data_IF_371607006253
#
_entry.id   IF_371607006253
#
_cell.length_a   1.000
_cell.length_b   1.000
_cell.length_c   1.000
_cell.angle_alpha   90.00
_cell.angle_beta   90.00
_cell.angle_gamma   90.00
#
_symmetry.space_group_name_H-M   'P 1'
#
loop_
_entity.id
_entity.type
_entity.pdbx_description
1 polymer ?
#
# COMPACT_ATOMS: atom_id res chain seq x y z
N UNK A 1 -1.97 7.61 -13.45
CA UNK A 1 -2.74 8.30 -12.20
C UNK A 1 -1.15 8.07 -11.02
N UNK A 2 0.00 7.40 -10.96
CA UNK A 2 0.78 7.53 -10.77
C UNK A 2 2.00 8.39 -10.69
N UNK A 3 1.92 9.20 -12.05
CA UNK A 3 3.02 9.93 -12.75
C UNK A 3 3.34 10.99 -12.01
N UNK A 4 2.26 11.67 -11.13
CA UNK A 4 2.51 12.61 -9.65
C UNK A 4 3.42 11.99 -9.08
N UNK A 5 3.25 10.64 -8.05
CA UNK A 5 3.97 10.22 -7.18
C UNK A 5 5.17 9.75 -7.63
N UNK A 6 5.72 9.14 -8.78
CA UNK A 6 6.77 9.18 -9.62
C UNK A 6 7.66 10.34 -9.66
N UNK A 7 7.22 11.68 -10.07
CA UNK A 7 7.61 12.78 -10.39
C UNK A 7 8.13 13.73 -9.45
N UNK A 8 7.21 13.15 -8.08
CA UNK A 8 7.32 13.74 -6.19
C UNK A 8 9.20 13.29 -5.78
N UNK A 9 9.05 11.83 -6.27
CA UNK A 9 10.62 11.72 -5.56
C UNK A 9 11.71 11.51 -6.83
N UNK A 10 11.51 11.09 -8.18
CA UNK A 10 12.81 11.89 -9.01
C UNK A 10 14.08 12.78 -8.71
N UNK A 11 13.91 13.87 -8.17
CA UNK A 11 14.68 14.98 -7.94
C UNK A 11 15.38 14.54 -7.01
N UNK A 12 15.07 13.63 -5.98
CA UNK A 12 15.89 12.89 -4.40
C UNK A 12 16.23 11.46 -4.72
N UNK A 13 15.33 10.94 -5.42
CA UNK A 13 15.60 9.12 -5.28
C UNK A 13 15.63 8.91 -6.62
N UNK A 14 16.58 7.70 -6.99
CA UNK A 14 16.52 6.46 -8.09
C UNK A 14 14.88 6.18 -7.98
N UNK A 15 14.20 5.85 -9.19
CA UNK A 15 12.67 5.40 -9.01
C UNK A 15 12.14 4.13 -9.51
N UNK A 16 11.87 3.10 -9.17
CA UNK A 16 11.82 1.98 -10.19
C UNK A 16 10.39 1.68 -10.05
N UNK A 17 9.58 1.90 -11.15
CA UNK A 17 7.90 1.21 -10.94
C UNK A 17 7.77 -0.34 -11.77
N UNK A 18 6.85 -0.79 -11.34
CA UNK A 18 6.41 -2.21 -12.19
C UNK A 18 5.74 -2.16 -13.10
N UNK A 19 6.20 -2.91 -14.19
CA UNK A 19 4.92 -2.50 -15.51
C UNK A 19 4.62 -3.75 -15.91
N UNK A 20 3.56 -4.10 -15.44
CA UNK A 20 2.81 -5.07 -15.93
C UNK A 20 2.31 -4.94 -16.81
N UNK A 21 2.28 -6.59 -17.79
CA UNK A 21 1.87 -6.86 -18.87
C UNK A 21 0.34 -7.02 -18.42
N UNK A 22 -0.54 -6.08 -19.47
CA UNK A 22 -2.29 -6.62 -19.83
C UNK A 22 -2.50 -8.31 -20.02
N UNK A 23 -3.22 -8.66 -18.75
CA UNK A 23 -3.18 -9.84 -19.24
C UNK A 23 -4.14 -11.02 -20.61
N UNK A 24 -4.44 -9.47 -21.42
CA UNK A 24 -5.29 -9.94 -22.48
C UNK A 24 -4.66 -9.94 -23.71
N UNK A 25 -3.01 -9.65 -23.72
CA UNK A 25 -1.79 -9.73 -24.75
C UNK A 25 -1.03 -10.75 -24.06
N UNK A 26 -1.26 -11.42 -22.96
CA UNK A 26 -0.20 -12.47 -22.60
C UNK A 26 -0.56 -14.29 -22.90
N UNK A 27 -0.12 -15.02 -23.81
CA UNK A 27 -1.00 -15.94 -24.37
C UNK A 27 -1.05 -17.26 -23.32
N UNK A 28 -1.95 -18.12 -24.20
CA UNK A 28 -2.11 -18.80 -22.69
C UNK A 28 -0.98 -19.87 -23.05
N UNK A 29 -0.26 -20.39 -23.40
CA UNK A 29 0.99 -20.73 -23.26
C UNK A 29 1.98 -20.70 -22.33
N UNK A 30 2.01 -19.09 -21.78
CA UNK A 30 2.92 -18.64 -21.03
C UNK A 30 2.51 -19.15 -19.47
N UNK A 31 0.91 -20.23 -19.27
CA UNK A 31 0.42 -20.31 -18.17
C UNK A 31 -0.19 -19.36 -17.54
N UNK A 32 -0.52 -19.83 -16.46
CA UNK A 32 -0.99 -19.18 -15.49
C UNK A 32 -0.56 -17.79 -14.17
N UNK A 33 -1.30 -16.88 -13.95
CA UNK A 33 -0.84 -15.90 -12.96
C UNK A 33 -1.78 -15.32 -12.06
N UNK A 34 -1.80 -15.45 -10.42
CA UNK A 34 -2.25 -15.53 -9.51
C UNK A 34 -1.39 -14.94 -8.61
N UNK A 35 -2.15 -14.68 -7.37
CA UNK A 35 -1.72 -14.35 -5.78
C UNK A 35 -0.66 -14.36 -5.88
N UNK A 36 0.00 -15.76 -5.53
CA UNK A 36 1.18 -16.25 -5.22
C UNK A 36 2.77 -16.08 -6.14
N UNK A 37 1.91 -16.18 -7.15
CA UNK A 37 3.05 -15.36 -8.26
C UNK A 37 3.37 -13.98 -8.28
N UNK A 38 2.38 -13.26 -7.64
CA UNK A 38 2.33 -11.74 -7.73
C UNK A 38 3.48 -11.68 -6.41
N UNK A 39 3.44 -12.36 -5.27
CA UNK A 39 4.07 -12.50 -4.50
C UNK A 39 5.62 -13.05 -4.81
N UNK A 40 5.83 -13.81 -5.70
CA UNK A 40 6.79 -14.37 -6.06
C UNK A 40 7.58 -13.42 -7.15
N UNK A 41 7.06 -12.63 -7.94
CA UNK A 41 7.26 -11.19 -8.84
C UNK A 41 7.80 -10.11 -8.18
N UNK A 42 7.30 -9.89 -6.57
CA UNK A 42 7.38 -9.15 -5.84
C UNK A 42 9.07 -9.23 -5.21
N UNK A 43 9.11 -10.15 -4.75
CA UNK A 43 10.43 -10.82 -4.04
C UNK A 43 11.24 -11.00 -5.39
N UNK A 44 11.03 -11.30 -5.94
CA UNK A 44 12.57 -11.26 -7.67
C UNK A 44 12.72 -9.88 -7.90
N UNK A 45 11.50 -8.87 -7.80
CA UNK A 45 11.91 -7.69 -8.46
C UNK A 45 13.16 -7.26 -6.93
N UNK A 46 12.63 -7.18 -5.84
CA UNK A 46 13.62 -6.75 -4.75
C UNK A 46 14.93 -7.61 -4.81
N UNK A 47 14.93 -8.89 -4.92
CA UNK A 47 15.90 -9.18 -4.95
C UNK A 47 16.72 -8.71 -6.00
N UNK A 48 16.32 -8.20 -7.11
CA UNK A 48 17.16 -8.14 -8.13
C UNK A 48 17.96 -6.53 -7.81
N UNK A 49 17.20 -5.56 -7.47
CA UNK A 49 17.29 -4.47 -6.74
C UNK A 49 18.03 -4.36 -5.54
N UNK A 50 18.26 -5.15 -5.20
CA UNK A 50 19.41 -5.03 -3.41
C UNK A 50 18.56 -4.95 -2.55
N UNK A 51 19.82 -5.04 -1.16
CA UNK A 51 19.09 -4.88 -0.08
C UNK A 51 19.08 -2.81 0.20
N UNK A 52 19.16 -2.29 -0.38
CA UNK A 52 19.11 -0.82 -0.11
C UNK A 52 17.89 -0.30 -0.50
N UNK A 53 17.09 -1.11 -1.12
CA UNK A 53 15.61 -0.35 -1.36
C UNK A 53 14.72 0.05 -0.39
N UNK A 54 13.50 0.70 -0.99
CA UNK A 54 12.12 0.97 -0.09
C UNK A 54 11.34 0.99 -1.06
N UNK A 55 10.27 0.24 -1.04
CA UNK A 55 9.48 -0.01 -1.25
C UNK A 55 7.80 0.42 -1.34
N UNK A 56 6.89 1.12 -2.14
CA UNK A 56 5.72 1.49 -1.75
C UNK A 56 4.68 0.93 -2.56
N UNK A 57 3.59 0.58 -1.98
CA UNK A 57 2.39 0.07 -2.66
C UNK A 57 1.04 0.42 -2.58
N UNK A 58 0.54 0.66 -3.47
CA UNK A 58 -0.57 1.92 -3.42
C UNK A 58 -1.51 0.98 -3.98
N UNK A 59 -2.63 1.10 -2.90
CA UNK A 59 -4.27 0.35 -2.81
C UNK A 59 -3.63 -1.49 -2.37
N UNK A 60 -4.35 -1.86 -3.10
CA UNK A 60 -4.49 -3.79 -3.02
C UNK A 60 -2.74 -4.15 -3.33
N UNK A 61 -1.82 -3.74 -3.97
CA UNK A 61 -0.36 -4.47 -3.99
C UNK A 61 0.35 -4.25 -1.98
N UNK A 62 -0.76 -3.59 -1.35
CA UNK A 62 -0.15 -3.13 -0.15
C UNK A 62 -0.44 -4.88 0.33
N UNK A 63 -1.40 -5.67 0.13
CA UNK A 63 -1.21 -7.30 0.63
C UNK A 63 -0.25 -8.16 -0.05
N UNK A 64 0.21 -8.43 -1.18
CA UNK A 64 1.07 -8.73 -2.00
C UNK A 64 2.63 -8.17 -1.31
N UNK A 65 2.88 -7.08 -0.99
CA UNK A 65 4.17 -6.44 -0.65
C UNK A 65 4.24 -6.86 0.55
N UNK A 66 3.44 -6.22 1.29
CA UNK A 66 3.59 -7.45 3.13
C UNK A 66 4.00 -8.55 3.20
N UNK A 67 3.33 -9.31 2.38
CA UNK A 67 3.48 -11.35 2.54
C UNK A 67 4.87 -11.09 2.07
N UNK A 68 5.03 -10.65 0.95
CA UNK A 68 6.78 -10.71 0.41
C UNK A 68 7.68 -10.29 1.39
N UNK A 69 7.66 -9.05 1.89
CA UNK A 69 8.86 -8.83 2.78
C UNK A 69 8.40 -9.56 4.12
N UNK A 70 6.99 -10.29 4.74
CA UNK A 70 7.15 -11.35 5.62
C UNK A 70 7.99 -13.05 5.16
N UNK A 71 8.01 -13.03 3.99
CA UNK A 71 8.37 -14.60 3.45
C UNK A 71 10.17 -14.29 3.23
N UNK A 72 10.74 -12.96 3.16
CA UNK A 72 11.96 -12.49 2.70
C UNK A 72 12.72 -12.28 4.63
N UNK A 73 11.96 -11.99 5.77
CA UNK A 73 12.58 -11.32 6.60
C UNK A 73 12.38 -13.42 7.26
N UNK A 74 11.39 -13.95 7.08
CA UNK A 74 11.33 -15.31 7.81
C UNK A 74 12.95 -16.07 6.56
N UNK A 75 12.62 -16.01 6.05
CA UNK A 75 13.95 -16.89 5.19
C UNK A 75 15.19 -16.06 5.57
N UNK A 76 15.48 -14.79 6.06
CA UNK A 76 16.48 -14.30 6.62
C UNK A 76 17.29 -13.46 5.29
N UNK A 77 16.62 -13.47 3.84
CA UNK A 77 16.99 -13.28 2.83
C UNK A 77 17.42 -11.37 2.90
N UNK A 78 18.89 -11.35 2.94
CA UNK A 78 20.01 -9.97 2.86
C UNK A 78 19.06 -8.92 1.79
N UNK A 79 18.40 -9.33 1.10
CA UNK A 79 17.52 -8.11 0.20
C UNK A 79 16.62 -7.57 0.71
N UNK A 80 15.92 -8.41 1.64
CA UNK A 80 14.68 -7.31 2.01
C UNK A 80 14.79 -6.18 2.19
N UNK A 81 14.19 -5.09 1.88
CA UNK A 81 14.11 -3.60 1.71
C UNK A 81 14.20 -3.11 3.26
N UNK A 82 15.04 -1.80 2.92
CA UNK A 82 14.83 -1.77 4.50
C UNK A 82 13.33 -0.72 5.50
N UNK A 83 12.75 -0.14 4.10
CA UNK A 83 11.29 0.13 4.45
C UNK A 83 10.43 -0.24 3.16
N UNK A 84 8.77 -0.62 4.08
CA UNK A 84 8.06 -0.72 3.07
C UNK A 84 6.75 0.88 3.55
N UNK A 85 6.29 1.18 2.05
CA UNK A 85 4.93 2.15 2.54
C UNK A 85 3.93 1.89 1.41
N UNK A 86 2.63 1.64 2.35
CA UNK A 86 1.29 0.68 1.91
C UNK A 86 0.43 2.45 2.39
N UNK A 87 -0.07 2.65 1.16
CA UNK A 87 -0.98 3.27 1.37
C UNK A 87 -2.54 2.56 0.21
N UNK A 88 -3.19 3.52 1.07
CA UNK A 88 -4.76 3.40 1.46
C UNK A 88 -5.10 1.41 0.48
N UNK A 89 -4.27 0.69 1.63
CA UNK A 89 -4.60 -0.80 1.14
C UNK A 89 -5.40 -1.43 1.94
N UNK A 90 -5.69 -2.82 1.53
CA UNK A 90 -6.97 -3.40 2.52
C UNK A 90 -6.42 -4.63 3.35
N UNK A 91 -5.86 -3.72 4.08
CA UNK A 91 -4.52 -5.36 4.98
C UNK A 91 -5.55 -5.48 6.07
N UNK A 92 -6.48 -5.50 6.46
CA UNK A 92 -7.96 -5.83 6.92
C UNK A 92 -8.87 -5.23 6.69
N UNK A 93 -9.68 -5.68 5.50
CA UNK A 93 -11.00 -5.07 5.52
C UNK A 93 -12.39 -4.91 6.25
N UNK A 94 -12.05 -5.73 7.63
CA UNK A 94 -13.10 -5.90 8.44
C UNK A 94 -13.51 -4.46 9.34
N UNK A 95 -11.98 -3.74 9.14
CA UNK A 95 -12.28 -2.48 9.78
C UNK A 95 -12.51 -1.60 8.76
N UNK A 96 -13.72 0.05 9.33
CA UNK A 96 -14.26 0.79 8.62
C UNK A 96 -15.12 0.40 7.31
N UNK A 97 -15.58 -1.15 7.03
CA UNK A 97 -16.06 -1.21 5.89
C UNK A 97 -16.59 -0.72 4.79
N UNK A 98 -16.55 -0.42 4.13
CA UNK A 98 -16.82 0.35 2.66
C UNK A 98 -18.09 -0.37 1.85
N UNK A 99 -18.21 0.00 0.85
CA UNK A 99 -19.11 -0.73 0.31
C UNK A 99 -18.45 -1.86 -0.75
N UNK A 100 -17.37 -1.46 -1.41
CA UNK A 100 -16.24 -2.58 -1.79
C UNK A 100 -16.53 -4.11 -1.34
N UNK A 101 -16.35 -3.90 0.25
CA UNK A 101 -16.03 -4.83 1.16
C UNK A 101 -17.44 -5.65 1.20
N UNK A 102 -18.12 -4.69 1.84
CA UNK A 102 -19.99 -5.27 2.39
C UNK A 102 -20.36 -6.43 0.64
N UNK A 103 -20.11 -5.55 -0.82
CA UNK A 103 -19.97 -5.95 -1.96
C UNK A 103 -19.80 -7.57 -1.74
N UNK A 104 -18.23 -7.93 -1.77
CA UNK A 104 -17.52 -8.71 -1.44
C UNK A 104 -18.27 -9.66 -0.73
N UNK A 105 -18.36 -9.76 0.47
CA UNK A 105 -19.16 -10.52 1.80
C UNK A 105 -20.37 -10.95 1.31
N UNK A 106 -20.81 -9.91 0.77
CA UNK A 106 -22.34 -10.53 -0.18
C UNK A 106 -22.72 -11.27 -0.66
N UNK A 107 -21.71 -11.67 -1.91
CA UNK A 107 -21.64 -11.96 -3.03
C UNK A 107 -20.95 -13.17 -2.93
N UNK A 108 -20.21 -13.45 -2.32
CA UNK A 108 -19.19 -14.33 -2.44
C UNK A 108 -18.42 -14.91 -3.26
N UNK A 109 -17.38 -15.77 -3.65
CA UNK A 109 -16.30 -15.66 -5.02
C UNK A 109 -17.08 -16.48 -5.86
N UNK A 110 -17.98 -17.33 -5.67
CA UNK A 110 -18.47 -17.80 -6.85
C UNK A 110 -19.97 -16.68 -7.75
N UNK A 111 -20.31 -15.87 -6.98
CA UNK A 111 -20.83 -14.73 -7.87
C UNK A 111 -19.85 -14.26 -8.52
N UNK A 112 -18.67 -13.65 -8.17
CA UNK A 112 -17.79 -13.04 -8.73
C UNK A 112 -17.29 -14.12 -10.13
N UNK A 113 -17.09 -14.88 -10.29
CA UNK A 113 -16.41 -16.17 -11.03
C UNK A 113 -17.74 -16.22 -11.86
N UNK A 114 -18.68 -16.19 -11.65
CA UNK A 114 -19.79 -16.31 -13.39
C UNK A 114 -20.14 -15.24 -13.29
N UNK A 115 -20.01 -13.88 -13.09
CA UNK A 115 -20.78 -12.43 -13.58
C UNK A 115 -19.19 -11.70 -13.78
N UNK A 116 -18.04 -11.97 -13.42
CA UNK A 116 -16.66 -10.87 -13.71
C UNK A 116 -15.76 -11.48 -14.51
N UNK A 117 -15.58 -12.94 -15.19
CA UNK A 117 -14.64 -13.58 -15.44
C UNK A 117 -15.40 -13.58 -17.05
N UNK A 118 -14.98 -13.59 -17.75
CA UNK A 118 -14.80 -13.20 -19.38
C UNK A 118 -13.44 -14.01 -20.09
N UNK A 119 -13.66 -14.80 -20.91
CA UNK A 119 -12.89 -14.99 -21.98
C UNK A 119 -12.45 -13.66 -22.76
N UNK A 120 -10.74 -13.75 -22.96
CA UNK A 120 -10.61 -12.44 -23.88
C UNK A 120 -10.88 -13.34 -25.39
N UNK A 121 -11.35 -12.26 -25.97
CA UNK A 121 -11.38 -12.26 -27.57
C UNK A 121 -10.68 -12.11 -28.67
N UNK A 122 -11.06 -12.74 -29.60
CA UNK A 122 -9.75 -12.49 -31.41
C UNK A 122 -10.41 -11.05 -31.43
N UNK A 123 -8.94 -10.44 -32.01
CA UNK A 123 -7.48 -11.07 -32.21
C UNK A 123 -6.61 -10.93 -31.33
N UNK A 124 -6.63 -10.63 -30.13
CA UNK A 124 -5.99 -10.39 -29.43
C UNK A 124 -5.29 -11.79 -28.97
N UNK A 125 -4.09 -11.60 -28.20
CA UNK A 125 -3.17 -12.55 -28.31
C UNK A 125 -3.20 -13.60 -27.02
N UNK A 126 -3.70 -12.93 -25.86
CA UNK A 126 -4.19 -13.88 -24.70
C UNK A 126 -5.84 -14.20 -24.71
N UNK A 127 -5.93 -14.72 -26.54
CA UNK A 127 -7.46 -15.46 -26.78
C UNK A 127 -7.39 -16.80 -26.34
N UNK A 128 -8.71 -16.65 -25.33
CA UNK A 128 -9.65 -17.81 -24.86
C UNK A 128 -8.30 -17.80 -23.51
N UNK A 129 -7.95 -16.44 -22.73
CA UNK A 129 -7.38 -16.50 -21.59
C UNK A 129 -8.59 -16.02 -20.33
N UNK A 130 -8.83 -17.00 -19.44
CA UNK A 130 -9.56 -16.46 -18.36
C UNK A 130 -9.65 -14.90 -17.85
N UNK A 131 -9.63 -14.09 -17.82
CA UNK A 131 -9.80 -12.88 -17.29
C UNK A 131 -11.14 -12.08 -16.75
N UNK A 132 -10.64 -10.76 -15.84
CA UNK A 132 -11.67 -9.88 -15.30
C UNK A 132 -11.25 -8.63 -16.19
N UNK A 133 -12.03 -8.43 -16.75
CA UNK A 133 -11.81 -7.27 -17.65
C UNK A 133 -11.49 -5.92 -17.24
N UNK A 134 -10.81 -5.07 -17.75
CA UNK A 134 -10.67 -4.17 -17.20
C UNK A 134 -11.96 -2.73 -17.27
N UNK A 135 -12.55 -3.14 -18.23
CA UNK A 135 -13.90 -2.04 -18.21
C UNK A 135 -14.76 -2.56 -17.16
N UNK A 136 -15.02 -3.34 -17.27
CA UNK A 136 -15.75 -3.84 -15.42
C UNK A 136 -15.41 -3.67 -14.25
N UNK A 137 -13.68 -3.41 -14.23
CA UNK A 137 -13.06 -2.61 -12.77
C UNK A 137 -13.82 -1.43 -13.09
N UNK A 138 -13.42 -0.69 -14.17
CA UNK A 138 -14.06 1.22 -14.50
C UNK A 138 -15.49 1.12 -14.36
N UNK A 139 -16.68 0.34 -14.98
CA UNK A 139 -17.17 0.45 -14.64
C UNK A 139 -18.15 0.36 -13.32
N UNK A 140 -17.56 -0.71 -12.57
CA UNK A 140 -17.88 -0.71 -11.20
C UNK A 140 -17.49 0.84 -10.35
N UNK A 141 -16.14 1.25 -10.16
CA UNK A 141 -15.91 2.17 -10.03
C UNK A 141 -16.73 3.67 -10.02
N UNK A 142 -17.04 3.48 -11.66
CA UNK A 142 -18.01 4.50 -12.01
C UNK A 142 -19.02 4.55 -11.20
N UNK A 143 -19.42 3.43 -11.00
CA UNK A 143 -21.35 3.27 -10.67
C UNK A 143 -21.10 3.47 -9.31
N UNK A 144 -19.75 3.23 -8.33
CA UNK A 144 -19.82 3.73 -7.02
C UNK A 144 -19.73 5.15 -6.81
N UNK A 145 -19.53 5.85 -7.45
CA UNK A 145 -18.88 7.32 -7.43
C UNK A 145 -20.02 8.31 -8.78
N UNK A 146 -21.57 7.72 -9.11
CA UNK A 146 -21.21 8.02 -10.50
C UNK A 146 -21.58 9.65 -10.14
N UNK A 147 -22.68 10.21 -9.05
CA UNK A 147 -22.41 11.83 -9.34
C UNK A 147 -21.48 12.55 -9.13
N UNK A 148 -20.54 11.92 -8.57
CA UNK A 148 -18.82 12.80 -8.68
C UNK A 148 -18.77 12.64 -9.49
N UNK A 149 -18.45 11.59 -10.38
CA UNK A 149 -18.34 11.66 -11.99
C UNK A 149 -18.95 12.74 -13.05
N UNK A 150 -20.16 12.76 -12.27
CA UNK A 150 -21.27 13.61 -13.51
C UNK A 150 -21.14 14.96 -12.88
N UNK A 151 -20.56 15.33 -11.53
CA UNK A 151 -20.26 16.58 -11.72
C UNK A 151 -18.47 17.22 -11.83
N UNK A 152 -17.42 16.10 -11.68
CA UNK A 152 -16.76 16.58 -12.81
C UNK A 152 -16.87 17.01 -13.88
N UNK A 153 -17.27 15.54 -14.70
CA UNK A 153 -17.39 16.20 -16.32
C UNK A 153 -18.52 17.56 -16.23
N UNK A 154 -19.66 17.80 -15.51
CA UNK A 154 -20.28 19.27 -15.36
C UNK A 154 -18.90 20.35 -15.30
N UNK A 155 -17.81 20.30 -14.17
CA UNK A 155 -16.89 21.09 -14.02
C UNK A 155 -16.15 21.47 -15.49
N UNK A 156 -15.46 20.21 -15.81
CA UNK A 156 -14.63 20.62 -16.96
C UNK A 156 -15.62 21.40 -18.43
N UNK A 157 -16.71 20.86 -18.33
CA UNK A 157 -17.59 21.28 -19.05
C UNK A 157 -17.52 23.08 -19.13
N UNK A 158 -18.00 23.85 -17.67
CA UNK A 158 -17.56 25.07 -17.43
C UNK A 158 -16.11 25.37 -17.67
N UNK A 159 -15.16 24.60 -17.15
CA UNK A 159 -13.74 25.26 -17.71
C UNK A 159 -13.68 25.26 -19.31
N UNK A 160 -14.37 24.59 -19.88
CA UNK A 160 -14.56 24.98 -21.64
C UNK A 160 -15.08 25.97 -21.71
N UNK A 161 -16.29 26.08 -21.36
CA UNK A 161 -17.09 27.53 -21.34
C UNK A 161 -16.23 28.52 -21.18
N UNK A 162 -15.81 28.83 -20.20
CA UNK A 162 -14.92 30.00 -19.76
C UNK A 162 -13.54 30.35 -20.36
N UNK A 163 -13.31 29.40 -21.36
CA UNK A 163 -11.89 29.71 -21.90
C UNK A 163 -10.64 29.26 -21.00
N UNK A 164 -10.91 28.18 -19.80
CA UNK A 164 -10.15 27.61 -19.04
C UNK A 164 -9.60 26.59 -19.57
N UNK A 165 -8.81 26.27 -20.44
CA UNK A 165 -8.68 24.74 -21.41
C UNK A 165 -7.54 24.73 -20.80
N UNK A 166 -6.54 24.96 -19.67
CA UNK A 166 -5.68 24.34 -18.68
C UNK A 166 -6.18 23.26 -17.89
N UNK A 167 -7.11 23.78 -17.38
CA UNK A 167 -7.87 23.15 -16.26
C UNK A 167 -8.61 22.24 -16.68
N UNK A 168 -9.45 22.27 -18.00
CA UNK A 168 -10.13 21.19 -19.01
C UNK A 168 -8.78 20.19 -19.48
N UNK A 169 -7.76 20.52 -19.79
CA UNK A 169 -6.72 19.52 -20.23
C UNK A 169 -6.37 18.92 -18.81
N UNK A 170 -6.29 19.18 -18.18
CA UNK A 170 -5.60 18.79 -16.85
C UNK A 170 -6.83 17.38 -16.10
N UNK A 171 -8.11 17.53 -16.54
CA UNK A 171 -9.64 17.21 -16.12
C UNK A 171 -9.47 16.05 -17.34
N UNK A 172 -9.01 16.37 -18.38
CA UNK A 172 -8.85 15.10 -19.46
C UNK A 172 -7.98 14.22 -19.24
N UNK A 173 -6.85 14.51 -18.94
CA UNK A 173 -5.20 14.13 -18.47
C UNK A 173 -5.84 12.58 -17.69
N UNK A 174 -6.49 13.47 -16.33
CA UNK A 174 -6.93 12.69 -15.57
C UNK A 174 -7.93 11.18 -15.51
N UNK A 175 -8.79 11.83 -16.51
CA UNK A 175 -9.97 10.99 -17.19
C UNK A 175 -8.90 9.68 -18.06
N UNK A 176 -8.08 9.94 -18.87
CA UNK A 176 -7.36 9.36 -19.79
C UNK A 176 -6.80 8.22 -19.39
N UNK A 177 -5.65 8.72 -18.17
CA UNK A 177 -5.28 7.43 -17.16
C UNK A 177 -6.05 6.75 -16.16
N UNK A 178 -7.41 7.32 -15.77
CA UNK A 178 -8.19 6.52 -15.31
C UNK A 178 -8.97 5.66 -15.88
N UNK A 179 -8.88 5.47 -17.64
CA UNK A 179 -9.68 4.71 -18.09
C UNK A 179 -8.63 4.01 -18.91
N UNK A 180 -7.46 3.99 -18.54
CA UNK A 180 -6.36 3.24 -19.24
C UNK A 180 -6.40 1.84 -17.95
N UNK A 181 -7.26 0.94 -18.01
CA UNK A 181 -6.94 -0.59 -17.22
C UNK A 181 -6.85 -1.07 -18.20
N UNK A 182 -6.08 -2.21 -17.37
CA UNK A 182 -5.95 -3.72 -17.95
C UNK A 182 -6.64 -4.52 -17.33
N UNK A 183 -6.69 -5.54 -18.08
CA UNK A 183 -7.55 -7.13 -17.99
C UNK A 183 -6.74 -6.91 -16.59
N UNK A 184 -6.95 -7.85 -15.56
CA UNK A 184 -6.44 -9.22 -14.70
C UNK A 184 -6.58 -10.14 -15.21
N UNK A 185 -5.55 -11.37 -14.53
CA UNK A 185 -5.76 -12.53 -15.53
C UNK A 185 -6.89 -13.67 -13.74
N UNK A 186 -7.98 -14.17 -14.38
CA UNK A 186 -9.10 -14.81 -13.55
C UNK A 186 -8.41 -15.27 -12.25
N UNK A 187 -7.48 -15.83 -12.35
CA UNK A 187 -6.88 -16.48 -10.92
C UNK A 187 -6.13 -15.37 -10.18
N UNK A 188 -5.59 -14.60 -10.61
CA UNK A 188 -5.49 -13.71 -9.63
C UNK A 188 -6.53 -12.50 -8.95
N UNK A 189 -7.70 -12.18 -9.78
CA UNK A 189 -9.01 -11.55 -9.25
C UNK A 189 -9.37 -12.30 -7.86
N UNK A 190 -9.87 -13.40 -9.01
CA UNK A 190 -10.88 -14.35 -7.53
C UNK A 190 -9.50 -14.82 -6.50
N UNK A 191 -9.01 -14.93 -6.62
CA UNK A 191 -8.10 -15.07 -5.16
C UNK A 191 -7.65 -14.11 -4.58
N UNK A 192 -7.91 -12.64 -5.04
CA UNK A 192 -7.67 -11.32 -4.22
C UNK A 192 -8.90 -11.48 -3.68
N UNK A 193 -9.68 -11.25 -4.61
CA UNK A 193 -11.44 -11.57 -3.69
C UNK A 193 -11.27 -12.02 -2.80
N UNK A 194 -11.07 -13.38 -2.69
CA UNK A 194 -11.29 -14.69 -1.69
C UNK A 194 -10.33 -14.83 -0.58
N UNK A 195 -9.10 -14.52 -0.92
CA UNK A 195 -8.19 -14.49 0.50
C UNK A 195 -8.84 -12.91 0.52
N UNK A 196 -8.69 -12.07 0.39
CA UNK A 196 -8.11 -10.38 0.74
C UNK A 196 -9.89 -9.76 1.55
N UNK A 197 -10.88 -9.93 0.81
CA UNK A 197 -11.67 -9.68 1.16
C UNK A 197 -13.26 -10.30 1.55
N UNK A 198 -12.95 -11.70 1.21
CA UNK A 198 -14.19 -12.74 1.89
C UNK A 198 -13.81 -13.42 2.79
N UNK A 199 -12.25 -14.20 3.01
CA UNK A 199 -11.85 -14.64 3.95
C UNK A 199 -10.98 -13.94 5.01
N UNK A 200 -10.40 -12.69 4.57
CA UNK A 200 -9.13 -11.74 5.09
C UNK A 200 -8.41 -12.58 6.03
N UNK A 201 -7.72 -13.57 4.79
CA UNK A 201 -7.04 -14.37 5.48
C UNK A 201 -5.32 -13.56 5.99
N UNK A 202 -5.13 -12.68 5.39
CA UNK A 202 -3.66 -11.85 5.91
C UNK A 202 -4.05 -11.31 7.45
N UNK A 203 -4.96 -10.65 7.74
CA UNK A 203 -4.88 -10.31 9.35
C UNK A 203 -5.28 -11.68 10.59
N UNK A 204 -6.06 -12.63 9.88
CA UNK A 204 -6.15 -13.53 10.14
C UNK A 204 -5.12 -14.16 10.69
N UNK A 205 -4.26 -14.16 10.12
CA UNK A 205 -2.77 -15.19 10.09
C UNK A 205 -3.04 -16.52 9.47
N UNK A 206 -3.71 -16.61 8.31
CA UNK A 206 -4.31 -17.70 8.30
C UNK A 206 -3.65 -17.74 6.08
N UNK A 207 -3.17 -16.97 5.92
CA UNK A 207 -2.66 -16.79 4.50
C UNK A 207 -1.41 -17.36 4.18
N UNK A 208 -1.21 -18.37 3.09
CA UNK A 208 -0.34 -19.42 2.60
C UNK A 208 -0.08 -18.57 1.42
N UNK A 209 1.42 -18.15 0.63
CA UNK A 209 2.24 -18.20 -0.37
C UNK A 209 2.40 -19.34 -0.21
N UNK A 210 2.22 -20.17 -1.71
CA UNK A 210 2.69 -21.42 -1.97
C UNK A 210 2.76 -22.52 -0.83
N UNK A 211 3.00 -23.17 -0.24
CA UNK A 211 3.51 -24.16 0.92
C UNK A 211 3.68 -24.01 2.40
N UNK A 212 3.91 -22.60 2.29
CA UNK A 212 4.53 -21.67 3.58
C UNK A 212 3.23 -20.30 3.76
N UNK A 213 2.83 -21.06 5.16
CA UNK A 213 2.15 -19.40 5.97
C UNK A 213 3.21 -18.21 6.05
N UNK A 214 2.53 -17.01 5.46
CA UNK A 214 2.62 -16.11 5.72
C UNK A 214 2.40 -15.42 6.78
N UNK A 215 3.76 -15.07 7.79
CA UNK A 215 3.89 -14.92 9.09
C UNK A 215 4.29 -13.52 9.06
N UNK A 216 3.46 -12.51 9.67
CA UNK A 216 3.67 -11.21 9.93
C UNK A 216 4.46 -10.87 10.73
N UNK A 217 4.59 -11.77 11.90
CA UNK A 217 5.66 -11.30 13.10
C UNK A 217 7.15 -11.45 12.91
N UNK A 218 7.80 -12.08 11.66
CA UNK A 218 8.78 -12.12 10.99
C UNK A 218 9.29 -10.92 10.44
N UNK A 219 8.41 -9.77 10.55
CA UNK A 219 9.00 -8.88 10.06
C UNK A 219 9.54 -8.11 11.25
N UNK A 220 10.97 -7.69 11.18
CA UNK A 220 11.92 -7.07 12.07
C UNK A 220 12.98 -6.24 11.51
N UNK A 221 13.10 -6.06 10.44
CA UNK A 221 14.25 -5.40 9.95
C UNK A 221 13.75 -4.12 8.72
N UNK A 222 12.57 -4.50 8.31
CA UNK A 222 12.03 -3.66 7.65
C UNK A 222 11.09 -2.80 7.99
N UNK A 223 11.57 -1.48 7.74
CA UNK A 223 10.17 -0.34 8.62
C UNK A 223 9.07 -0.16 7.65
N UNK A 224 8.16 0.08 8.66
CA UNK A 224 6.56 0.14 7.82
C UNK A 224 5.98 1.84 8.30
N UNK A 225 6.03 2.43 7.50
CA UNK A 225 4.55 3.22 7.12
C UNK A 225 3.39 3.04 6.58
N UNK A 226 2.58 3.54 6.93
CA UNK A 226 0.94 3.11 6.85
C UNK A 226 1.07 4.44 6.65
N UNK A 227 -0.24 4.61 5.10
CA UNK A 227 -1.15 6.15 4.86
C UNK A 227 -2.24 6.11 4.44
N UNK A 228 -2.84 6.88 4.85
CA UNK A 228 -4.53 6.73 4.78
C UNK A 228 -4.99 8.06 4.00
N UNK A 229 -6.35 8.26 3.58
CA UNK A 229 -6.97 8.83 3.34
C UNK A 229 -8.52 8.73 4.01
N UNK A 230 -8.42 10.22 4.71
CA UNK A 230 -9.80 10.87 5.70
C UNK A 230 -10.77 10.18 4.90
N UNK A 231 -11.10 10.73 3.76
CA UNK A 231 -12.74 10.32 3.26
C UNK A 231 -12.31 9.36 1.85
N UNK A 232 -11.27 8.29 2.37
CA UNK A 232 -11.04 7.06 1.28
C UNK A 232 -12.15 6.27 0.95
N UNK A 233 -13.42 6.12 -0.03
CA UNK A 233 -14.14 5.56 0.00
C UNK A 233 -14.29 3.94 -0.80
N UNK A 234 -13.05 3.63 -0.65
CA UNK A 234 -12.64 2.18 -1.07
C UNK A 234 -11.78 1.49 -0.14
N UNK A 235 -10.56 2.02 0.38
CA UNK A 235 -9.77 1.64 1.57
C UNK A 235 -10.53 2.82 2.82
N UNK A 236 -11.37 2.08 3.57
CA UNK A 236 -11.56 2.46 5.24
C UNK A 236 -10.40 3.15 5.59
N UNK A 237 -10.69 4.18 6.85
CA UNK A 237 -9.68 4.33 7.37
C UNK A 237 -9.21 3.41 8.54
N UNK A 238 -7.84 3.26 8.72
CA UNK A 238 -7.30 1.94 9.67
C UNK A 238 -7.69 0.24 9.05
N UNK A 239 -8.08 0.29 8.17
CA UNK A 239 -7.90 -0.67 7.21
C UNK A 239 -5.97 -0.74 6.95
N UNK A 240 -5.14 0.26 6.23
CA UNK A 240 -4.09 -0.28 6.20
C UNK A 240 -3.30 -0.09 7.42
N UNK A 241 -3.82 0.74 8.38
CA UNK A 241 -3.14 0.98 9.52
C UNK A 241 -3.27 -0.78 10.97
N UNK A 242 -3.81 -1.04 10.66
CA UNK A 242 -4.00 -3.10 10.64
C UNK A 242 -2.60 -3.05 10.68
N UNK A 243 -1.83 -3.34 9.50
CA UNK A 243 -0.40 -3.58 9.50
C UNK A 243 0.55 -3.47 10.39
N UNK A 244 0.34 -2.15 11.57
CA UNK A 244 1.12 -2.03 12.76
C UNK A 244 0.83 -2.97 13.56
N UNK A 245 -0.53 -3.46 14.06
CA UNK A 245 -0.84 -4.49 15.17
C UNK A 245 -0.71 -6.10 14.73
N UNK A 246 -0.44 -6.13 12.91
CA UNK A 246 -0.23 -7.69 12.68
C UNK A 246 1.34 -7.80 12.28
N UNK A 247 1.97 -6.32 12.94
CA UNK A 247 3.60 -6.50 12.61
C UNK A 247 4.19 -6.25 13.73
N UNK A 248 4.02 -7.10 14.96
CA UNK A 248 4.53 -6.70 16.70
C UNK A 248 5.86 -6.17 16.52
N UNK A 249 6.89 -6.77 15.56
CA UNK A 249 8.10 -7.19 16.06
C UNK A 249 9.42 -6.19 15.31
N UNK A 250 8.48 -5.23 14.58
CA UNK A 250 9.08 -3.99 13.77
C UNK A 250 9.49 -2.69 15.34
N UNK A 251 10.43 -2.87 15.40
CA UNK A 251 11.18 -1.74 16.52
C UNK A 251 9.84 -0.02 16.56
N UNK A 252 9.39 0.22 17.49
CA UNK A 252 8.91 1.68 16.83
C UNK A 252 9.75 2.97 16.44
N UNK A 253 11.00 2.66 16.59
CA UNK A 253 11.50 4.07 15.32
C UNK A 253 11.47 3.71 14.38
N UNK A 254 10.95 2.47 14.08
CA UNK A 254 10.60 1.90 11.92
C UNK A 254 9.52 1.85 11.99
N UNK A 255 8.53 2.81 12.79
CA UNK A 255 7.25 2.94 12.37
C UNK A 255 6.76 4.34 12.04
N UNK A 256 5.55 4.89 11.08
CA UNK A 256 4.80 5.62 11.08
C UNK A 256 3.49 5.48 10.81
N UNK A 257 2.88 6.25 11.08
CA UNK A 257 1.24 6.30 10.57
C UNK A 257 0.62 7.84 10.09
N UNK A 258 -0.19 7.33 9.26
CA UNK A 258 -0.34 8.84 8.72
C UNK A 258 -1.71 8.78 8.08
N UNK A 259 -2.94 9.71 8.69
CA UNK A 259 -4.25 10.11 8.01
C UNK A 259 -4.04 11.63 7.20
N UNK A 260 -3.97 11.34 6.35
CA UNK A 260 -4.57 12.51 5.10
C UNK A 260 -5.67 13.36 5.19
N UNK A 261 -5.84 14.53 6.03
CA UNK A 261 -7.33 15.28 5.89
C UNK A 261 -7.64 15.69 4.67
N UNK A 262 -8.54 15.75 4.20
CA UNK A 262 -9.28 16.09 3.34
C UNK A 262 -9.36 15.48 1.79
N UNK A 263 -8.52 13.89 2.09
CA UNK A 263 -8.26 13.24 0.78
C UNK A 263 -9.38 12.24 0.72
N UNK A 264 -9.61 11.90 -0.95
CA UNK A 264 -10.38 10.47 -1.00
C UNK A 264 -8.94 9.82 -1.28
N UNK A 265 -9.48 7.70 -1.72
CA UNK A 265 -8.47 7.34 -2.23
C UNK A 265 -7.18 8.14 -3.28
N UNK A 266 -7.76 8.45 -4.45
CA UNK A 266 -7.06 9.25 -5.35
C UNK A 266 -6.04 10.24 -4.56
N UNK A 267 -5.97 10.77 -3.38
CA UNK A 267 -5.57 12.10 -2.64
C UNK A 267 -4.22 11.39 -1.83
N UNK A 268 -4.45 10.03 -2.14
CA UNK A 268 -3.28 9.48 -1.12
C UNK A 268 -2.39 9.59 -1.60
N UNK A 269 -1.97 9.10 -3.19
CA UNK A 269 -0.72 9.06 -3.74
C UNK A 269 -0.95 9.84 -4.81
N UNK A 270 -1.67 10.82 -4.95
CA UNK A 270 -1.51 11.78 -6.14
C UNK A 270 -1.79 13.06 -6.04
N UNK A 271 -2.16 14.39 -6.67
CA UNK A 271 -2.96 15.50 -6.58
C UNK A 271 -1.66 15.97 -5.49
N UNK A 272 -2.35 17.46 -5.79
CA UNK A 272 -1.23 18.78 -4.77
C UNK A 272 -0.67 18.71 -3.07
N UNK A 273 -1.89 17.71 -2.34
CA UNK A 273 -1.58 17.55 -1.31
C UNK A 273 -1.03 16.17 -1.15
N UNK A 274 -0.66 15.42 -1.99
CA UNK A 274 0.12 14.70 -1.48
C UNK A 274 1.44 14.83 -1.96
N UNK A 275 1.70 15.44 -3.06
CA UNK A 275 3.35 16.40 -3.35
C UNK A 275 3.65 17.29 -2.03
N UNK A 276 2.91 18.11 -1.49
CA UNK A 276 2.89 18.94 -0.42
C UNK A 276 3.57 18.62 1.03
N UNK A 277 2.51 17.45 0.89
CA UNK A 277 2.38 16.99 2.74
C UNK A 277 2.99 15.56 2.84
N UNK A 278 2.35 14.41 1.72
CA UNK A 278 2.77 13.04 2.21
C UNK A 278 3.89 13.03 1.57
N UNK A 279 4.28 13.00 0.84
CA UNK A 279 5.77 12.77 -0.35
C UNK A 279 7.05 13.00 0.37
N UNK A 280 6.80 14.51 1.76
CA UNK A 280 7.64 14.89 2.09
C UNK A 280 7.87 13.95 3.21
N UNK A 281 6.88 13.46 3.86
CA UNK A 281 6.75 12.55 5.37
C UNK A 281 7.68 11.13 4.61
N UNK A 282 6.91 10.77 3.62
CA UNK A 282 7.68 9.33 2.92
C UNK A 282 9.17 9.22 3.02
N UNK A 283 9.41 10.65 2.09
CA UNK A 283 10.93 10.57 2.48
C UNK A 283 11.52 10.96 3.72
N UNK A 284 11.31 11.98 4.32
CA UNK A 284 11.83 11.69 5.98
C UNK A 284 11.50 10.24 6.35
N UNK A 285 10.77 9.86 6.62
CA UNK A 285 10.77 8.11 6.52
C UNK A 285 11.75 7.09 6.41
N UNK A 286 12.03 7.56 4.58
CA UNK A 286 12.96 6.76 4.17
C UNK A 286 14.45 6.99 4.91
N UNK A 287 14.58 8.37 4.68
CA UNK A 287 16.07 8.85 5.44
C UNK A 287 15.72 8.31 6.63
N UNK A 288 15.11 8.03 7.47
CA UNK A 288 14.89 7.88 9.43
C UNK A 288 15.33 6.35 9.54
N UNK A 289 15.03 5.67 8.45
CA UNK A 289 15.27 3.98 8.45
C UNK A 289 16.72 3.74 7.72
N UNK A 290 17.05 5.05 6.36
CA UNK A 290 18.58 4.63 6.32
C UNK A 290 19.65 5.13 7.56
N UNK A 291 18.84 6.33 7.92
CA UNK A 291 19.79 6.35 9.23
C UNK A 291 20.01 5.41 10.16
N UNK A 292 18.95 4.55 10.67
CA UNK A 292 19.26 3.67 11.80
C UNK A 292 19.42 2.26 11.55
N UNK A 293 19.72 2.20 9.76
CA UNK A 293 20.43 0.88 9.26
C UNK A 293 22.00 1.19 9.42
N UNK A 294 22.35 2.41 8.67
CA UNK A 294 23.73 3.36 9.46
C UNK A 294 24.47 3.09 10.68
N UNK A 295 23.41 2.74 11.54
CA UNK A 295 23.98 2.93 13.13
C UNK A 295 24.60 1.55 13.49
N UNK A 296 26.00 0.97 14.15
CA UNK A 296 26.38 0.22 14.43
C UNK A 296 25.74 -0.29 15.40
N UNK A 297 25.12 -1.91 15.68
CA UNK A 297 24.50 -2.03 16.72
C UNK A 297 25.47 -1.91 17.90
N UNK A 298 24.99 -1.05 18.73
CA UNK A 298 25.60 -0.42 20.25
C UNK A 298 26.27 -2.14 20.73
N UNK A 299 27.40 -2.29 20.49
CA UNK A 299 27.90 -3.56 21.12
C UNK A 299 27.02 -3.67 23.04
N UNK A 300 26.58 -4.76 23.24
CA UNK A 300 25.41 -5.06 24.40
C UNK A 300 26.83 -4.05 25.61
N UNK A 301 26.38 -3.18 25.95
CA UNK A 301 26.96 -2.50 27.27
C UNK A 301 26.56 -3.48 28.40
N UNK A 302 27.11 -4.26 29.33
CA UNK A 302 26.76 -4.74 30.45
C UNK A 302 26.08 -3.90 31.58
N UNK A 303 25.35 -3.81 31.66
CA UNK A 303 24.36 -3.35 33.18
C UNK A 303 25.08 -3.39 34.53
N UNK A 304 26.65 -2.67 34.26
CA UNK A 304 26.69 -2.46 35.60
C UNK A 304 25.85 -1.57 36.52
N UNK A 305 25.17 -2.38 37.41
CA UNK A 305 24.29 -1.92 38.27
C UNK A 305 25.03 -1.49 39.67
N UNK A 306 25.88 -0.15 39.35
CA UNK A 306 26.90 1.16 40.52
C UNK A 306 25.20 1.45 41.34
N UNK A 307 24.84 0.75 42.23
CA UNK A 307 24.04 1.10 43.52
C UNK A 307 25.20 2.32 44.04
N UNK A 308 24.52 4.23 43.65
CA UNK A 308 24.60 4.49 44.39
C UNK A 308 24.06 4.97 45.83
N UNK A 309 24.60 4.73 47.08
CA UNK A 309 23.77 4.86 48.17
C UNK A 309 24.04 6.62 48.73
N UNK A 310 23.07 7.05 48.58
CA UNK A 310 22.70 8.37 49.74
C UNK A 310 22.72 8.26 51.09
N UNK A 311 23.94 7.99 51.94
CA UNK A 311 24.03 8.49 53.50
C UNK A 311 23.49 9.63 53.26
N UNK A 312 22.82 9.57 54.88
CA UNK A 312 21.95 10.94 55.09
C UNK A 312 23.07 11.51 56.44
N UNK A 313 22.70 13.33 56.19
CA UNK A 313 23.75 14.31 57.38
C UNK A 313 22.89 15.18 57.53
N UNK A 314 21.93 15.53 58.50
CA UNK A 314 21.19 16.02 59.28
C UNK A 314 21.77 17.63 59.56
N UNK A 315 20.83 18.65 59.70
CA UNK A 315 21.57 19.68 60.62
C UNK A 315 21.78 21.20 59.72
N UNK A 316 20.92 21.68 59.84
CA UNK A 316 21.03 22.90 60.60
C UNK A 316 19.85 24.01 60.12
N UNK A 317 19.39 24.64 60.95
CA UNK A 317 18.30 26.08 61.25
C UNK A 317 19.00 27.03 60.43
N UNK A 318 18.07 28.32 60.63
CA UNK A 318 17.85 29.45 61.28
C UNK A 318 17.79 31.16 60.33
N UNK A 319 16.61 31.53 60.49
CA UNK A 319 15.81 32.47 60.11
C UNK A 319 16.39 33.76 59.06
N UNK A 320 15.18 34.51 59.29
CA UNK A 320 14.87 35.64 59.05
C UNK A 320 15.10 36.52 57.52
N UNK A 321 14.51 37.29 56.94
CA UNK A 321 13.57 38.37 56.89
C UNK A 321 13.53 39.14 55.48
N UNK A 322 12.57 39.76 55.27
CA UNK A 322 12.19 40.88 54.84
C UNK A 322 12.90 41.68 54.37
N UNK A 323 12.73 42.09 52.98
CA UNK A 323 11.69 42.99 51.57
C UNK A 323 11.48 42.85 50.42
#
# INVERSE_FOLDING_TARGET
LLRGTVEAFLPTHEVFITDWVDARLVPISEGRFDLDDYIDYVIGMLQLLGPDVHVMAVCQPSVPVIAAIARMEAANDPHTPRSMTLMGGPIDTRVSRTEVNKLAEKRGIEWFKRNCIHKVPLPNVGFMRDVYPGFFQLAGFMAMNIDRHLEAHGEMFRHLVKGDGDSAEKHRDFYDEYLAVMDLTAEFYLQTVDKVFVKHQLPRGEMMHRDHKVDLTAIRRCGLMTVEGENDDISGVGQTQAAHGLCPNIPDALRAHWVQPKVGHYGVFNGSRFRAEIAPRIADFIATCEHLARKPARAGGKSGSSVVAFGGGRKGASRLAQD
#
